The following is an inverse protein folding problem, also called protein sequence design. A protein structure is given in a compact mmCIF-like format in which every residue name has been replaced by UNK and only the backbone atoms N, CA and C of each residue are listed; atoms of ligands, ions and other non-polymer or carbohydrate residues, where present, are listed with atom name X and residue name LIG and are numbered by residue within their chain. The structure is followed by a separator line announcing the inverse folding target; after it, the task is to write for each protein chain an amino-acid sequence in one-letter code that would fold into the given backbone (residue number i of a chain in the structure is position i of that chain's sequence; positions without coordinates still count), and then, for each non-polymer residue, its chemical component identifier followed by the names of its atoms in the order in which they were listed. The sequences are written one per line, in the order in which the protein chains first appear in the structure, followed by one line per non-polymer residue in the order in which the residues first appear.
data_IF_365355357525
#
_entry.id   IF_365355357525
#
_cell.length_a   1.000
_cell.length_b   1.000
_cell.length_c   1.000
_cell.angle_alpha   90.00
_cell.angle_beta   90.00
_cell.angle_gamma   90.00
#
_symmetry.space_group_name_H-M   'P 1'
#
loop_
_entity.id
_entity.type
_entity.pdbx_description
1 polymer ?
#
# COMPACT_ATOMS: atom_id res chain seq x y z
N UNK A 1 11.78 -21.78 -3.66
CA UNK A 1 11.10 -22.41 -2.70
C UNK A 1 11.24 -22.48 -1.30
N UNK A 2 11.50 -21.46 -0.51
CA UNK A 2 11.43 -22.03 1.33
C UNK A 2 10.51 -21.94 1.75
N UNK A 3 9.66 -23.15 2.09
CA UNK A 3 8.75 -24.03 2.08
C UNK A 3 8.49 -24.15 4.14
N UNK A 4 9.73 -24.01 4.58
CA UNK A 4 9.41 -24.04 5.64
C UNK A 4 9.72 -23.32 6.86
N UNK A 5 9.22 -23.32 7.87
CA UNK A 5 9.17 -21.79 9.07
C UNK A 5 10.97 -22.30 9.83
N UNK A 6 11.29 -23.62 9.49
CA UNK A 6 12.50 -24.37 10.03
C UNK A 6 14.14 -22.85 9.96
N UNK A 7 13.77 -22.15 9.13
CA UNK A 7 15.19 -21.23 8.63
C UNK A 7 15.40 -19.82 9.49
N UNK A 8 14.10 -19.55 10.01
CA UNK A 8 14.04 -18.11 10.54
C UNK A 8 15.29 -18.30 12.35
N UNK A 9 15.02 -19.32 12.64
CA UNK A 9 16.08 -19.72 13.81
C UNK A 9 17.66 -19.95 13.09
N UNK A 10 17.79 -20.17 11.97
CA UNK A 10 19.06 -20.78 11.88
C UNK A 10 19.94 -19.18 11.32
N UNK A 11 18.92 -18.55 10.90
CA UNK A 11 19.73 -16.99 11.26
C UNK A 11 20.84 -16.55 12.02
N UNK A 12 21.80 -16.34 11.58
CA UNK A 12 22.89 -15.67 12.72
C UNK A 12 22.17 -14.11 13.34
N UNK A 13 22.53 -13.98 14.50
CA UNK A 13 22.55 -13.09 15.18
C UNK A 13 23.11 -12.23 14.50
N UNK A 14 22.54 -10.52 14.69
CA UNK A 14 23.29 -9.20 14.18
C UNK A 14 23.15 -9.53 12.64
N UNK A 15 22.70 -10.18 12.08
CA UNK A 15 22.90 -9.94 10.59
C UNK A 15 22.25 -8.71 10.51
N UNK A 16 22.50 -7.61 9.36
CA UNK A 16 22.10 -6.79 8.74
C UNK A 16 21.55 -6.96 7.39
N UNK A 17 22.00 -7.95 7.06
CA UNK A 17 21.52 -8.64 5.38
C UNK A 17 20.92 -9.42 5.44
N UNK A 18 19.53 -9.75 4.61
CA UNK A 18 19.10 -11.51 4.85
C UNK A 18 18.75 -11.83 3.15
N UNK A 19 19.91 -12.55 2.45
CA UNK A 19 19.13 -13.14 1.31
C UNK A 19 18.54 -14.22 1.72
N UNK A 20 17.38 -14.32 0.95
CA UNK A 20 16.43 -15.49 1.29
C UNK A 20 14.70 -14.63 1.43
N UNK A 21 13.83 -15.29 1.10
CA UNK A 21 12.44 -15.22 1.76
C UNK A 21 12.01 -15.16 3.29
N UNK A 22 11.59 -14.15 4.17
CA UNK A 22 11.29 -13.90 5.14
C UNK A 22 9.94 -14.55 5.35
N UNK A 23 9.33 -15.52 5.98
CA UNK A 23 7.86 -15.99 5.92
C UNK A 23 7.68 -16.83 7.52
N UNK A 24 6.79 -15.11 7.98
CA UNK A 24 5.95 -15.66 9.70
C UNK A 24 5.07 -15.78 9.52
N UNK A 25 4.01 -17.10 9.44
CA UNK A 25 2.95 -17.73 9.44
C UNK A 25 2.17 -18.55 10.16
N UNK A 26 1.05 -18.48 10.71
CA UNK A 26 0.38 -19.58 11.62
C UNK A 26 1.14 -19.92 12.98
N UNK A 27 1.73 -18.67 13.44
CA UNK A 27 2.50 -19.30 14.50
C UNK A 27 1.73 -19.42 15.67
N UNK A 28 1.68 -20.62 15.87
CA UNK A 28 0.68 -21.74 17.13
C UNK A 28 1.97 -22.41 18.37
N UNK A 29 3.07 -22.05 18.16
CA UNK A 29 4.06 -23.09 18.62
C UNK A 29 5.06 -22.87 18.85
N UNK A 30 5.43 -22.08 19.99
CA UNK A 30 7.10 -22.03 20.72
C UNK A 30 8.04 -21.32 20.62
N UNK A 31 8.15 -21.70 18.78
CA UNK A 31 9.69 -21.22 18.44
C UNK A 31 9.89 -19.33 17.86
N UNK A 32 8.80 -18.58 17.50
CA UNK A 32 9.08 -17.40 16.99
C UNK A 32 7.95 -16.18 18.01
N UNK A 33 8.82 -16.86 19.56
CA UNK A 33 8.55 -15.71 20.15
C UNK A 33 8.80 -14.00 19.60
N UNK A 34 8.19 -13.45 20.20
CA UNK A 34 8.85 -11.52 19.82
C UNK A 34 10.23 -11.48 20.70
N UNK A 35 10.91 -11.85 21.43
CA UNK A 35 12.01 -12.54 21.61
C UNK A 35 13.33 -12.88 21.20
N UNK A 36 12.95 -14.23 20.17
CA UNK A 36 13.33 -14.85 19.32
C UNK A 36 13.70 -13.72 17.60
N UNK A 37 12.62 -13.41 17.36
CA UNK A 37 12.53 -12.38 16.39
C UNK A 37 13.19 -10.81 16.19
N UNK A 38 12.49 -10.54 17.61
CA UNK A 38 13.80 -9.46 17.95
C UNK A 38 15.04 -9.69 18.26
N UNK A 39 16.23 -10.27 18.62
CA UNK A 39 16.73 -11.02 18.53
C UNK A 39 17.31 -11.79 17.08
N UNK A 40 16.70 -12.18 15.87
CA UNK A 40 17.03 -12.52 14.82
C UNK A 40 17.00 -11.05 13.84
N UNK A 41 16.26 -10.40 13.80
CA UNK A 41 15.85 -9.30 13.15
C UNK A 41 15.95 -7.82 13.77
N UNK A 42 16.87 -7.37 14.78
CA UNK A 42 16.88 -6.25 14.78
C UNK A 42 18.00 -5.39 14.64
N UNK A 43 19.07 -5.54 13.79
CA UNK A 43 20.13 -5.55 13.34
C UNK A 43 19.76 -5.38 11.70
N UNK A 44 18.90 -5.97 11.59
CA UNK A 44 18.34 -6.12 9.53
C UNK A 44 17.76 -4.79 9.22
N UNK A 45 18.35 -4.07 8.31
CA UNK A 45 18.27 -2.99 7.98
C UNK A 45 18.13 -3.35 5.97
N UNK A 46 18.15 -4.40 5.58
CA UNK A 46 18.12 -5.04 4.18
C UNK A 46 17.61 -6.16 4.12
N UNK A 47 16.65 -6.40 3.34
CA UNK A 47 15.96 -8.22 2.94
C UNK A 47 16.04 -8.10 1.37
N UNK A 48 16.44 -9.22 0.69
CA UNK A 48 16.73 -9.70 -0.48
C UNK A 48 15.97 -10.79 -0.61
N UNK A 49 14.49 -10.48 -1.25
CA UNK A 49 13.82 -11.67 -1.01
C UNK A 49 12.35 -11.28 -0.65
N UNK A 50 10.93 -12.13 -0.14
CA UNK A 50 9.94 -11.97 0.32
C UNK A 50 10.12 -11.51 1.67
N UNK A 51 8.88 -10.96 2.09
CA UNK A 51 8.88 -10.38 3.59
C UNK A 51 7.17 -10.55 3.82
N UNK A 52 6.57 -11.72 4.31
CA UNK A 52 5.71 -11.95 4.71
C UNK A 52 5.19 -12.30 6.12
N UNK A 53 4.14 -11.28 6.64
CA UNK A 53 3.77 -11.42 8.23
C UNK A 53 2.39 -11.71 8.59
N UNK A 54 1.74 -13.04 8.30
CA UNK A 54 0.40 -13.15 8.26
C UNK A 54 0.07 -14.00 9.24
N UNK A 55 -1.12 -13.74 9.45
CA UNK A 55 -1.88 -15.14 10.92
C UNK A 55 -1.10 -15.22 12.10
N UNK A 56 -0.84 -14.71 12.09
CA UNK A 56 0.70 -14.32 13.70
C UNK A 56 -0.46 -14.33 14.70
N UNK A 57 -0.50 -15.11 15.84
CA UNK A 57 -0.32 -14.64 17.35
C UNK A 57 0.30 -13.40 17.81
N UNK A 58 0.91 -12.64 17.45
CA UNK A 58 1.98 -11.79 17.64
C UNK A 58 1.05 -10.45 18.43
N UNK A 59 1.49 -10.24 19.35
CA UNK A 59 0.65 -8.67 20.16
C UNK A 59 1.28 -7.48 19.61
N UNK A 60 2.45 -7.45 18.86
CA UNK A 60 3.66 -6.51 18.31
C UNK A 60 3.60 -6.89 17.18
N UNK A 61 4.24 -5.99 16.04
CA UNK A 61 5.03 -6.58 14.63
C UNK A 61 6.14 -5.31 14.96
N UNK A 62 7.09 -5.24 15.71
CA UNK A 62 8.42 -4.15 15.81
C UNK A 62 9.26 -4.62 15.52
N UNK A 63 9.81 -6.01 14.96
CA UNK A 63 10.87 -6.76 15.14
C UNK A 63 11.78 -6.25 13.81
N UNK A 64 11.18 -5.57 12.40
CA UNK A 64 11.33 -4.62 11.58
C UNK A 64 11.83 -3.52 11.47
N UNK A 65 11.38 -2.75 12.90
CA UNK A 65 11.94 -1.82 12.60
C UNK A 65 13.03 -0.70 12.26
N UNK A 66 14.11 -1.28 12.07
CA UNK A 66 15.13 -1.27 11.54
C UNK A 66 15.52 -1.21 10.25
N UNK A 67 14.34 -2.30 9.69
CA UNK A 67 14.30 -2.57 8.10
C UNK A 67 14.04 -1.12 7.05
N UNK A 68 14.86 -0.90 6.47
CA UNK A 68 15.44 0.44 5.37
C UNK A 68 14.56 -0.19 3.92
N UNK A 69 15.28 -1.51 3.53
CA UNK A 69 15.78 -1.76 2.17
C UNK A 69 14.65 -3.06 2.25
N UNK A 70 13.57 -3.31 1.21
CA UNK A 70 13.41 -4.47 0.88
C UNK A 70 13.75 -4.76 -0.88
N UNK A 71 14.26 -5.87 -1.36
CA UNK A 71 14.36 -6.06 -2.55
C UNK A 71 14.17 -7.03 -2.85
N UNK A 72 13.39 -7.13 -4.34
CA UNK A 72 13.07 -8.64 -5.12
C UNK A 72 12.89 -8.47 -6.52
N UNK A 73 13.92 -9.37 -6.79
CA UNK A 73 14.04 -9.34 -8.43
C UNK A 73 13.61 -10.48 -8.46
N UNK A 74 12.63 -10.94 -9.88
CA UNK A 74 12.24 -12.14 -10.64
C UNK A 74 13.04 -12.19 -11.84
N UNK A 75 13.94 -13.20 -11.03
CA UNK A 75 15.09 -13.81 -11.81
C UNK A 75 14.20 -14.67 -13.21
N UNK A 76 14.04 -14.42 -14.85
CA UNK A 76 13.04 -15.17 -15.30
C UNK A 76 13.15 -16.32 -15.74
N UNK A 77 13.03 -17.64 -14.61
CA UNK A 77 12.62 -18.62 -14.87
C UNK A 77 11.65 -18.82 -13.89
N UNK A 78 10.74 -17.81 -13.12
CA UNK A 78 9.86 -18.04 -12.15
C UNK A 78 8.63 -17.73 -13.22
N UNK A 79 8.21 -18.05 -13.84
CA UNK A 79 6.58 -18.40 -14.27
C UNK A 79 5.92 -18.15 -13.33
N UNK A 80 5.60 -17.13 -12.43
CA UNK A 80 4.57 -17.28 -11.30
C UNK A 80 4.06 -16.13 -12.41
N UNK A 81 2.82 -16.18 -12.89
CA UNK A 81 1.45 -15.59 -13.49
C UNK A 81 0.76 -14.93 -11.95
N UNK A 82 1.27 -15.24 -10.93
CA UNK A 82 0.47 -14.44 -9.47
C UNK A 82 1.23 -13.19 -9.04
N UNK A 83 0.46 -12.37 -8.88
CA UNK A 83 0.96 -11.25 -8.19
C UNK A 83 1.23 -10.84 -6.94
N UNK A 84 2.33 -11.50 -6.82
CA UNK A 84 3.28 -11.89 -5.70
C UNK A 84 3.37 -10.72 -4.91
N UNK A 85 2.79 -9.78 -4.17
CA UNK A 85 3.59 -8.38 -3.83
C UNK A 85 4.92 -8.71 -2.62
N UNK A 86 5.79 -8.18 -3.06
CA UNK A 86 6.93 -8.55 -2.17
C UNK A 86 6.95 -8.51 -0.67
N UNK A 87 6.24 -7.71 -0.27
CA UNK A 87 6.55 -7.02 1.32
C UNK A 87 4.57 -7.33 1.30
N UNK A 88 4.24 -8.41 2.92
CA UNK A 88 2.85 -8.43 2.96
C UNK A 88 2.79 -8.64 4.28
N UNK A 89 2.25 -7.60 5.08
CA UNK A 89 1.32 -8.10 6.17
C UNK A 89 0.07 -7.86 6.38
N UNK A 90 -0.87 -9.27 6.79
CA UNK A 90 -2.04 -9.44 6.81
C UNK A 90 -2.76 -10.43 7.84
N UNK A 91 -3.87 -9.83 8.22
CA UNK A 91 -4.51 -10.78 9.36
C UNK A 91 -3.97 -11.16 10.14
N UNK A 92 -3.35 -9.99 11.15
CA UNK A 92 -2.59 -10.51 12.81
C UNK A 92 -3.37 -9.82 13.16
N UNK A 93 -4.88 -10.56 13.83
CA UNK A 93 -5.79 -10.09 14.27
C UNK A 93 -5.65 -9.66 15.40
N UNK A 94 -4.10 -9.78 16.51
CA UNK A 94 -3.80 -10.06 17.61
C UNK A 94 -2.85 -8.84 17.74
N UNK A 95 -2.33 -8.31 16.47
CA UNK A 95 -1.53 -7.28 16.69
C UNK A 95 -1.91 -5.87 17.15
N UNK A 96 -1.59 -5.08 18.31
CA UNK A 96 -1.96 -4.08 18.16
C UNK A 96 -0.93 -2.73 17.76
N UNK A 97 0.45 -3.20 17.59
CA UNK A 97 1.50 -2.31 17.25
C UNK A 97 2.20 -2.62 15.97
N UNK A 98 2.34 -1.72 15.27
CA UNK A 98 3.05 -1.85 14.02
C UNK A 98 4.41 -0.79 13.60
N UNK A 99 5.67 -1.43 14.11
CA UNK A 99 6.70 -0.16 13.73
C UNK A 99 7.93 -0.77 12.64
N UNK A 100 7.67 -0.17 11.71
CA UNK A 100 8.86 0.27 10.42
C UNK A 100 9.11 1.81 10.60
N UNK A 101 9.41 2.29 11.38
CA UNK A 101 10.01 3.55 11.34
C UNK A 101 11.17 3.94 10.59
N UNK A 102 12.43 2.71 9.99
CA UNK A 102 13.20 3.38 9.20
C UNK A 102 13.10 2.80 8.00
N UNK A 103 11.73 2.37 7.62
CA UNK A 103 11.75 2.05 6.22
C UNK A 103 11.76 3.25 5.21
N UNK A 104 12.73 2.91 4.15
CA UNK A 104 13.03 4.01 2.98
C UNK A 104 12.44 3.54 2.13
N UNK A 105 12.54 2.00 1.56
CA UNK A 105 11.94 1.84 -0.17
C UNK A 105 11.92 0.52 0.05
N UNK A 106 11.51 0.10 -1.30
CA UNK A 106 11.24 -1.01 -1.71
C UNK A 106 12.27 -1.28 -3.04
N UNK A 107 13.01 -2.00 -3.74
CA UNK A 107 13.61 -2.03 -4.91
C UNK A 107 12.41 -3.47 -5.60
N UNK A 108 12.05 -3.23 -6.36
CA UNK A 108 11.01 -4.49 -7.36
C UNK A 108 11.11 -4.47 -8.70
N UNK A 109 10.77 -5.78 -9.47
CA UNK A 109 10.96 -6.04 -10.71
C UNK A 109 9.74 -5.42 -11.28
N UNK A 110 9.71 -4.91 -13.24
CA UNK A 110 8.84 -3.95 -13.53
C UNK A 110 7.81 -4.34 -13.42
N UNK A 111 7.25 -5.64 -13.18
CA UNK A 111 6.07 -6.68 -13.39
C UNK A 111 5.29 -6.92 -12.48
N UNK A 112 5.65 -6.37 -11.16
CA UNK A 112 5.34 -6.28 -10.11
C UNK A 112 4.61 -4.99 -9.89
N UNK A 113 3.11 -5.14 -9.61
CA UNK A 113 1.85 -4.22 -9.95
C UNK A 113 1.76 -3.51 -8.46
N UNK A 114 1.91 -4.37 -7.26
CA UNK A 114 1.57 -3.80 -5.77
C UNK A 114 3.03 -4.32 -5.15
N UNK A 115 3.94 -3.68 -5.12
CA UNK A 115 5.25 -3.91 -3.98
C UNK A 115 4.77 -3.97 -2.91
N UNK A 116 3.51 -3.61 -2.25
CA UNK A 116 3.41 -3.86 -0.61
C UNK A 116 2.11 -4.08 -0.85
N UNK A 117 1.78 -4.78 0.64
CA UNK A 117 0.24 -4.97 0.67
C UNK A 117 0.39 -5.19 2.36
N UNK A 118 -0.40 -4.24 3.02
CA UNK A 118 -0.79 -4.01 4.36
C UNK A 118 -2.20 -4.17 4.42
N UNK A 119 -3.20 -5.24 4.95
CA UNK A 119 -4.14 -5.69 5.20
C UNK A 119 -4.98 -6.48 6.94
N UNK A 120 -5.17 -5.42 7.37
CA UNK A 120 -5.21 -5.44 8.85
C UNK A 120 -6.16 -4.54 9.45
N UNK A 121 -7.12 -4.99 10.77
CA UNK A 121 -7.63 -4.02 11.20
C UNK A 121 -7.74 -4.05 12.73
N UNK A 122 -6.40 -4.53 13.36
CA UNK A 122 -6.24 -4.71 14.36
C UNK A 122 -4.79 -3.85 15.15
N UNK A 123 -4.35 -3.19 14.47
CA UNK A 123 -3.60 -1.87 14.42
C UNK A 123 -3.64 -0.37 13.39
N UNK A 124 -3.05 0.64 13.62
CA UNK A 124 -3.44 1.97 13.21
C UNK A 124 -1.93 1.66 12.67
N UNK A 125 -1.75 2.46 11.68
CA UNK A 125 -0.17 2.86 11.20
C UNK A 125 -0.16 4.41 11.45
N UNK A 126 1.08 4.84 11.87
CA UNK A 126 1.72 6.23 11.78
C UNK A 126 1.69 6.77 11.28
N UNK A 127 1.19 8.06 10.81
CA UNK A 127 0.57 8.95 9.54
C UNK A 127 1.54 8.65 8.73
N UNK A 128 3.35 9.73 9.42
CA UNK A 128 4.19 9.69 8.77
C UNK A 128 4.77 8.44 7.88
N UNK A 129 4.32 7.17 8.74
CA UNK A 129 4.96 5.94 7.72
C UNK A 129 4.01 5.64 7.08
N UNK A 130 2.66 5.55 7.07
CA UNK A 130 1.41 5.92 6.17
C UNK A 130 1.88 6.28 4.99
N UNK A 131 1.92 7.77 4.42
CA UNK A 131 2.21 8.27 3.81
C UNK A 131 4.04 7.84 3.21
N UNK A 132 4.52 7.63 3.62
CA UNK A 132 5.90 6.90 3.11
C UNK A 132 5.98 5.49 2.29
N UNK A 133 4.44 4.58 3.31
CA UNK A 133 3.85 3.55 2.27
C UNK A 133 3.32 3.75 0.75
N UNK A 134 2.65 4.77 0.98
CA UNK A 134 1.66 5.09 0.38
C UNK A 134 2.44 5.30 -1.04
N UNK A 135 3.42 6.25 -0.72
CA UNK A 135 4.57 6.94 -1.88
C UNK A 135 5.27 5.86 -2.36
N UNK A 136 5.35 4.72 -1.51
CA UNK A 136 6.01 3.41 -2.27
C UNK A 136 5.02 2.29 -2.96
N UNK A 137 3.92 3.00 -3.20
CA UNK A 137 3.22 1.91 -4.29
C UNK A 137 2.48 1.20 -3.35
N UNK A 138 1.83 1.54 -2.04
CA UNK A 138 1.78 0.51 -1.39
C UNK A 138 -0.32 0.43 -1.47
N UNK A 139 -0.62 -0.80 -1.59
CA UNK A 139 -2.17 -1.42 -1.31
C UNK A 139 -1.73 -1.53 0.50
N UNK A 140 -2.65 -0.84 1.21
CA UNK A 140 -3.26 -0.59 2.41
C UNK A 140 -4.61 -0.64 2.53
N UNK A 141 -5.48 -1.86 3.18
CA UNK A 141 -7.02 -2.28 2.89
C UNK A 141 -6.91 -2.45 4.59
N UNK A 142 -8.44 -2.00 5.02
CA UNK A 142 -8.50 -1.95 6.27
C UNK A 142 -8.03 -1.79 7.84
N UNK A 143 -7.00 -0.65 7.32
CA UNK A 143 -5.67 -0.36 8.53
C UNK A 143 -5.86 1.58 8.42
N UNK A 144 -6.28 1.64 9.74
CA UNK A 144 -6.33 2.84 9.81
C UNK A 144 -5.35 4.33 10.08
N UNK A 145 -5.15 4.97 9.85
CA UNK A 145 -3.88 5.98 10.11
C UNK A 145 -3.81 6.11 11.82
N UNK A 146 -3.12 6.61 13.11
CA UNK A 146 -3.15 6.52 14.01
C UNK A 146 -3.09 8.23 14.05
N UNK A 147 -3.55 8.44 14.93
CA UNK A 147 -4.35 10.03 15.16
C UNK A 147 -3.95 10.90 14.05
N UNK A 148 -4.59 10.76 13.44
CA UNK A 148 -4.35 11.90 12.17
C UNK A 148 -4.79 12.89 12.29
N UNK A 149 -3.92 13.77 11.57
CA UNK A 149 -4.00 14.95 11.00
C UNK A 149 -4.60 15.67 10.34
N UNK A 150 -5.28 14.95 9.45
CA UNK A 150 -6.29 15.43 8.38
C UNK A 150 -7.38 13.91 8.11
N UNK A 151 -8.08 14.00 7.28
CA UNK A 151 -9.32 13.06 7.04
C UNK A 151 -9.28 12.25 6.05
N UNK A 152 -8.69 10.90 6.70
CA UNK A 152 -8.19 10.04 5.43
C UNK A 152 -9.96 9.50 5.02
N UNK A 153 -9.96 8.82 4.10
CA UNK A 153 -11.02 8.55 3.37
C UNK A 153 -10.51 7.19 2.44
N UNK A 154 -10.90 5.91 2.40
CA UNK A 154 -10.39 4.84 2.09
C UNK A 154 -11.62 4.36 1.39
N UNK A 155 -11.71 2.95 0.66
CA UNK A 155 -12.33 2.23 -0.23
C UNK A 155 -12.53 0.95 0.31
N UNK A 156 -13.62 -0.18 0.96
CA UNK A 156 -13.76 -1.18 0.80
C UNK A 156 -12.50 -2.18 -0.40
N UNK A 157 -11.66 -3.01 -0.02
CA UNK A 157 -11.11 -3.78 -1.32
C UNK A 157 -12.06 -4.84 -1.61
N UNK A 158 -12.43 -4.95 -2.83
CA UNK A 158 -12.57 -6.49 -3.40
C UNK A 158 -10.86 -7.45 -3.34
N UNK A 159 -11.34 -8.84 -3.39
CA UNK A 159 -9.90 -9.56 -3.32
C UNK A 159 -9.05 -9.36 -4.62
N UNK A 160 -10.30 -8.61 -5.64
CA UNK A 160 -9.51 -9.17 -7.37
C UNK A 160 -9.53 -7.18 -7.59
N UNK A 161 -9.64 -6.55 -7.04
CA UNK A 161 -9.98 -5.06 -7.75
C UNK A 161 -9.14 -4.09 -7.11
N UNK A 162 -8.98 -3.20 -8.09
CA UNK A 162 -8.00 -1.97 -7.97
C UNK A 162 -9.19 -1.26 -6.63
N UNK A 163 -8.44 -0.03 -5.70
CA UNK A 163 -9.09 0.88 -4.85
C UNK A 163 -10.00 1.41 -5.42
N UNK A 164 -10.97 1.69 -5.68
CA UNK A 164 -11.81 2.52 -6.74
C UNK A 164 -13.30 3.41 -5.85
N UNK A 165 -13.15 4.89 -5.74
CA UNK A 165 -14.43 5.42 -5.74
C UNK A 165 -15.43 5.72 -7.12
N UNK A 166 -16.61 5.67 -6.84
CA UNK A 166 -17.39 5.43 -8.17
C UNK A 166 -18.32 6.84 -7.61
N UNK A 167 -18.96 7.29 -8.35
CA UNK A 167 -19.74 8.66 -7.72
C UNK A 167 -20.75 8.23 -6.64
N UNK A 168 -20.93 6.97 -6.82
CA UNK A 168 -21.97 6.38 -5.64
C UNK A 168 -21.08 6.53 -4.16
N UNK A 169 -19.83 5.83 -4.36
CA UNK A 169 -19.11 5.33 -3.15
C UNK A 169 -17.74 6.33 -2.82
N UNK A 170 -17.83 7.77 -3.86
CA UNK A 170 -17.04 8.84 -3.18
C UNK A 170 -17.54 9.15 -2.19
N UNK A 171 -16.66 9.78 -0.82
CA UNK A 171 -17.03 10.01 0.31
C UNK A 171 -16.95 11.73 0.32
N UNK A 172 -17.95 11.89 1.04
CA UNK A 172 -18.01 13.35 1.38
C UNK A 172 -16.89 14.02 2.35
N UNK A 173 -16.47 15.09 3.02
CA UNK A 173 -15.94 16.00 3.93
C UNK A 173 -14.39 15.28 4.19
N UNK A 174 -13.29 15.06 2.85
CA UNK A 174 -12.27 14.03 2.94
C UNK A 174 -10.93 14.74 2.57
N UNK A 175 -9.63 14.77 3.15
CA UNK A 175 -9.06 15.96 2.95
C UNK A 175 -8.36 14.83 2.03
N UNK A 176 -7.81 13.48 2.44
CA UNK A 176 -7.26 12.58 2.14
C UNK A 176 -7.81 11.75 1.30
N UNK A 177 -7.77 11.36 -0.14
CA UNK A 177 -8.48 10.07 -1.01
C UNK A 177 -7.49 9.01 -0.87
N UNK A 178 -7.20 7.82 -0.77
CA UNK A 178 -6.84 6.82 -0.71
C UNK A 178 -7.39 5.86 -1.64
N UNK A 179 -7.46 6.15 -3.08
CA UNK A 179 -8.25 5.29 -3.88
C UNK A 179 -8.42 6.11 -5.62
N UNK A 180 -8.55 5.17 -6.53
CA UNK A 180 -8.39 6.18 -7.92
C UNK A 180 -10.16 6.59 -7.95
N UNK A 181 -10.14 7.87 -8.19
CA UNK A 181 -11.90 7.79 -9.18
C UNK A 181 -12.24 7.90 -10.10
N UNK A 182 -13.18 7.19 -10.72
CA UNK A 182 -13.54 6.92 -11.35
C UNK A 182 -14.99 7.06 -11.95
N UNK A 183 -15.16 7.94 -12.63
CA UNK A 183 -16.57 8.53 -13.07
C UNK A 183 -16.91 8.09 -14.18
N UNK A 184 -17.69 7.31 -14.52
CA UNK A 184 -18.11 6.60 -15.60
C UNK A 184 -19.97 6.99 -15.98
N UNK A 185 -20.03 7.09 -16.77
CA UNK A 185 -21.84 7.44 -17.15
C UNK A 185 -22.33 8.43 -16.30
N UNK A 186 -21.50 9.38 -15.58
CA UNK A 186 -22.17 10.40 -14.48
C UNK A 186 -22.55 11.10 -15.01
N UNK A 187 -23.37 11.79 -14.97
CA UNK A 187 -23.72 13.44 -14.74
C UNK A 187 -24.21 14.11 -13.43
N UNK A 188 -23.60 13.60 -12.33
CA UNK A 188 -24.03 14.39 -10.94
C UNK A 188 -22.85 15.36 -10.51
N UNK A 189 -22.70 16.40 -11.70
CA UNK A 189 -21.83 17.58 -11.43
C UNK A 189 -21.77 18.36 -9.86
N UNK A 190 -22.76 18.50 -9.46
CA UNK A 190 -22.38 19.53 -8.26
C UNK A 190 -22.44 18.60 -7.01
N UNK A 191 -23.13 17.10 -6.93
CA UNK A 191 -23.15 16.05 -5.83
C UNK A 191 -21.67 15.76 -5.88
N UNK A 192 -21.02 15.87 -7.16
CA UNK A 192 -19.29 15.16 -6.67
C UNK A 192 -18.41 16.37 -6.53
N UNK A 193 -18.47 17.70 -7.17
CA UNK A 193 -18.17 18.65 -6.84
C UNK A 193 -17.73 19.27 -4.86
N UNK A 194 -19.37 18.66 -4.68
CA UNK A 194 -19.18 19.20 -3.39
C UNK A 194 -18.93 18.03 -2.16
N UNK A 195 -18.53 16.99 -3.12
CA UNK A 195 -17.78 15.74 -2.51
C UNK A 195 -16.06 15.88 -2.22
N UNK A 196 -15.82 16.74 -3.23
CA UNK A 196 -14.33 16.96 -3.87
C UNK A 196 -14.01 18.30 -3.49
N UNK A 197 -14.30 19.18 -2.82
CA UNK A 197 -14.54 20.51 -2.03
C UNK A 197 -12.89 20.79 -1.56
N UNK A 198 -13.06 19.65 -0.11
CA UNK A 198 -12.19 19.79 0.65
C UNK A 198 -11.09 18.89 0.44
N UNK A 199 -11.01 17.90 -0.70
CA UNK A 199 -9.72 16.85 -0.68
C UNK A 199 -8.02 17.87 -1.49
N UNK A 200 -7.64 17.48 -0.32
CA UNK A 200 -6.57 18.30 -0.89
C UNK A 200 -4.85 17.47 -1.42
N UNK A 201 -5.40 15.81 -1.45
CA UNK A 201 -4.61 15.13 -1.41
C UNK A 201 -4.85 13.76 -2.44
N UNK A 202 -4.44 13.40 -3.15
CA UNK A 202 -5.47 11.55 -4.06
C UNK A 202 -4.21 10.84 -3.97
N UNK A 203 -3.95 9.70 -3.29
CA UNK A 203 -3.37 8.60 -3.76
C UNK A 203 -3.82 7.51 -4.41
N UNK A 204 -3.99 8.24 -5.81
CA UNK A 204 -4.92 7.41 -6.93
C UNK A 204 -4.44 8.36 -8.51
N UNK A 205 -5.56 8.05 -9.08
CA UNK A 205 -5.76 8.42 -10.38
C UNK A 205 -7.17 9.14 -10.37
N UNK A 206 -7.80 10.12 -11.22
CA UNK A 206 -8.46 10.30 -11.70
C UNK A 206 -8.93 10.07 -13.05
N UNK A 207 -10.33 9.43 -13.31
CA UNK A 207 -10.33 8.51 -14.49
C UNK A 207 -11.79 9.31 -14.70
N UNK A 208 -11.98 10.00 -16.03
CA UNK A 208 -13.90 10.62 -16.55
C UNK A 208 -13.84 9.93 -17.63
N UNK A 209 -14.88 9.18 -18.21
CA UNK A 209 -15.36 9.22 -19.53
C UNK A 209 -16.49 8.93 -19.75
N UNK A 210 -17.26 9.24 -20.78
CA UNK A 210 -18.82 9.00 -21.03
C UNK A 210 -19.52 9.64 -19.90
N UNK A 211 -19.62 11.14 -19.62
CA UNK A 211 -19.65 11.77 -18.48
C UNK A 211 -20.58 13.05 -19.22
N UNK A 212 -21.71 13.49 -18.58
CA UNK A 212 -22.24 14.70 -18.72
C UNK A 212 -21.68 15.58 -17.90
N UNK A 213 -20.63 15.36 -17.01
CA UNK A 213 -19.85 16.12 -16.35
C UNK A 213 -19.38 17.40 -17.38
N UNK A 214 -19.54 18.49 -17.12
CA UNK A 214 -19.20 20.00 -17.76
C UNK A 214 -18.05 20.99 -16.89
N UNK A 215 -17.64 20.30 -15.52
CA UNK A 215 -16.91 20.77 -14.48
C UNK A 215 -16.42 19.98 -13.35
N UNK A 216 -15.47 19.71 -13.09
CA UNK A 216 -14.51 18.81 -12.01
C UNK A 216 -13.68 19.97 -11.23
N UNK A 217 -14.41 20.38 -10.27
CA UNK A 217 -13.90 21.44 -9.28
C UNK A 217 -13.28 20.62 -7.79
N UNK A 218 -11.47 21.23 -7.90
CA UNK A 218 -11.07 20.53 -6.19
C UNK A 218 -10.07 21.56 -6.10
N UNK A 219 -10.97 22.44 -5.28
CA UNK A 219 -10.26 24.07 -5.16
C UNK A 219 -9.18 23.78 -3.85
N UNK A 220 -8.72 22.59 -3.30
CA UNK A 220 -7.85 22.68 -2.22
C UNK A 220 -7.28 21.32 -2.95
N UNK A 221 -7.18 20.94 -3.96
CA UNK A 221 -6.36 19.80 -4.31
C UNK A 221 -4.86 20.39 -4.78
N UNK A 222 -3.95 19.77 -3.99
CA UNK A 222 -2.32 20.38 -3.99
C UNK A 222 -1.64 19.39 -4.89
N UNK A 223 -2.19 17.78 -4.47
CA UNK A 223 -1.31 16.97 -5.25
C UNK A 223 -1.91 15.56 -5.68
N UNK A 224 -1.51 15.01 -6.74
CA UNK A 224 -2.24 13.79 -7.07
C UNK A 224 -1.19 12.59 -6.98
N UNK A 225 -0.85 11.90 -6.02
CA UNK A 225 -0.07 10.06 -6.25
C UNK A 225 -0.40 9.27 -7.02
N UNK A 226 0.34 8.74 -7.91
CA UNK A 226 -0.54 7.65 -8.54
C UNK A 226 0.51 5.90 -7.76
N UNK A 227 0.13 5.73 -6.69
CA UNK A 227 0.49 4.74 -6.38
C UNK A 227 0.43 3.31 -6.98
N UNK A 228 -0.71 3.28 -7.77
CA UNK A 228 -1.17 1.89 -8.56
C UNK A 228 -0.03 2.03 -9.75
N UNK A 229 0.62 2.46 -10.37
CA UNK A 229 1.01 2.86 -11.60
C UNK A 229 0.85 2.09 -13.00
N UNK A 230 -0.06 2.79 -12.76
CA UNK A 230 -1.64 2.65 -13.98
C UNK A 230 -1.09 3.12 -15.83
N UNK A 231 0.34 3.77 -15.58
CA UNK A 231 0.92 4.31 -16.74
C UNK A 231 2.33 3.64 -16.95
N UNK A 232 3.13 3.41 -15.83
CA UNK A 232 4.61 2.49 -16.09
C UNK A 232 4.78 1.48 -17.19
N UNK A 233 3.16 0.93 -17.41
CA UNK A 233 3.28 0.32 -19.62
C UNK A 233 2.90 1.47 -19.99
N UNK A 234 3.28 1.73 -20.99
CA UNK A 234 2.65 2.44 -21.96
C UNK A 234 2.63 1.03 -23.01
N UNK A 235 1.72 -0.11 -22.57
CA UNK A 235 0.41 -0.62 -23.45
C UNK A 235 -0.63 0.06 -24.32
N UNK A 236 -0.46 -0.25 -24.86
CA UNK A 236 -1.65 0.41 -26.03
C UNK A 236 -3.45 -0.01 -25.48
N UNK A 237 -3.56 1.30 -24.37
CA UNK A 237 -4.94 1.57 -24.44
C UNK A 237 -5.17 2.66 -24.44
N UNK A 238 -4.85 2.68 -25.92
CA UNK A 238 -5.77 4.32 -27.04
C UNK A 238 -7.16 4.19 -26.51
N UNK A 239 -7.64 4.90 -24.86
CA UNK A 239 -9.49 5.32 -24.91
C UNK A 239 -9.21 6.58 -25.62
N UNK A 240 -10.33 6.62 -26.75
CA UNK A 240 -9.96 8.21 -27.46
C UNK A 240 -10.70 8.94 -26.90
N UNK A 241 -11.42 9.15 -25.91
CA UNK A 241 -12.28 9.68 -24.94
C UNK A 241 -11.97 10.15 -23.67
N UNK A 242 -10.77 10.01 -23.35
CA UNK A 242 -10.10 10.65 -22.21
C UNK A 242 -9.62 11.84 -22.57
N UNK A 243 -10.48 13.01 -21.00
CA UNK A 243 -10.08 13.99 -20.56
C UNK A 243 -8.84 13.75 -19.79
N UNK A 244 -7.27 14.22 -19.86
CA UNK A 244 -6.28 14.17 -19.43
C UNK A 244 -6.55 15.48 -18.51
N UNK A 245 -6.96 15.47 -17.30
CA UNK A 245 -6.92 16.39 -16.23
C UNK A 245 -5.02 17.23 -16.40
N UNK A 246 -5.32 18.44 -16.97
CA UNK A 246 -4.19 19.04 -16.84
C UNK A 246 -4.22 19.87 -15.65
N UNK A 247 -3.63 19.85 -14.59
CA UNK A 247 -3.87 20.11 -13.28
C UNK A 247 -3.48 21.88 -13.73
N UNK A 248 -3.21 22.70 -13.50
CA UNK A 248 -2.73 24.10 -13.64
C UNK A 248 -2.31 24.47 -12.41
N UNK A 249 -1.26 24.55 -12.10
CA UNK A 249 -0.85 24.81 -10.97
C UNK A 249 -1.05 26.50 -10.95
N UNK A 250 -1.89 26.77 -9.92
CA UNK A 250 -1.89 28.06 -9.48
C UNK A 250 -1.12 28.29 -8.24
N UNK A 251 -0.08 28.70 -8.90
CA UNK A 251 0.96 29.95 -7.43
C UNK A 251 0.26 31.13 -7.00
N UNK A 252 -0.07 30.96 -5.66
CA UNK A 252 -0.12 32.19 -5.36
C UNK A 252 1.25 32.65 -4.31
#
# INVERSE_FOLDING_TARGET
MLEKASEILNLEDGCTEIVGNVRIENITRQFYTPEVLEQKFSSVTKIVGLVYVLNTELTAITFLRNLEIIEFNLDGSQNTSQLLSPFIVAANLKAQSFDLNKFAKIVYAPSILYPILIHTNSFCIEESLYIQLLENFSIIGQTDVCKPSKKYCTTSFPPSDRPIFTELSLPSDCQVLVASIVLHGSNATDAINDKLKNVEVIYGTIIISQTEITKLELPNLSRIVNPYGLFKQERNYFYPDRILVRLKAINN
#
